data_IF_729874754385
#
_entry.id   IF_729874754385
#
_cell.length_a   1.000
_cell.length_b   1.000
_cell.length_c   1.000
_cell.angle_alpha   90.00
_cell.angle_beta   90.00
_cell.angle_gamma   90.00
#
_symmetry.space_group_name_H-M   'P 1'
#
loop_
_entity.id
_entity.type
_entity.pdbx_description
1 polymer ?
#
# COMPACT_ATOMS: atom_id res chain seq x y z
N UNK A 1 2.68 8.07 -5.98
CA UNK A 1 2.42 9.66 -6.71
C UNK A 1 3.25 9.60 -8.09
N UNK A 2 3.19 10.75 -8.89
CA UNK A 2 4.42 10.77 -9.81
C UNK A 2 5.58 11.30 -9.51
N UNK A 3 7.01 10.98 -9.70
CA UNK A 3 8.03 11.47 -9.10
C UNK A 3 8.57 12.84 -10.17
N UNK A 4 8.00 12.55 -11.53
CA UNK A 4 8.49 13.15 -12.46
C UNK A 4 7.60 14.73 -12.48
N UNK A 5 8.33 16.15 -12.59
CA UNK A 5 7.99 16.71 -12.30
C UNK A 5 6.51 17.69 -12.97
N UNK A 6 6.77 16.85 -14.40
CA UNK A 6 5.88 17.34 -15.74
C UNK A 6 4.37 16.91 -15.79
N UNK A 7 4.10 15.38 -14.36
CA UNK A 7 2.93 15.27 -14.10
C UNK A 7 3.02 15.06 -12.70
N UNK A 8 3.49 15.66 -11.57
CA UNK A 8 3.17 15.97 -10.39
C UNK A 8 1.63 16.43 -10.57
N UNK A 9 1.19 16.05 -9.13
CA UNK A 9 -0.07 16.73 -9.26
C UNK A 9 -1.30 15.46 -9.39
N UNK A 10 -1.22 14.96 -10.94
CA UNK A 10 -1.86 14.31 -11.21
C UNK A 10 -2.49 13.28 -10.82
N UNK A 11 -3.71 12.57 -11.32
CA UNK A 11 -3.97 11.34 -10.79
C UNK A 11 -3.22 10.41 -11.67
N UNK A 12 -3.11 8.90 -11.21
CA UNK A 12 -2.48 7.98 -12.02
C UNK A 12 -2.36 7.85 -13.48
N UNK A 13 -4.33 7.43 -13.49
CA UNK A 13 -4.87 7.94 -14.99
C UNK A 13 -4.41 8.42 -16.07
N UNK A 14 -4.67 10.28 -15.72
CA UNK A 14 -4.12 11.08 -15.89
C UNK A 14 -2.76 11.16 -16.51
N UNK A 15 -1.70 10.60 -15.75
CA UNK A 15 -0.60 10.68 -16.12
C UNK A 15 0.05 10.33 -17.21
N UNK A 16 -0.81 8.80 -17.26
CA UNK A 16 -0.54 7.42 -17.69
C UNK A 16 -1.26 7.93 -19.30
N UNK A 17 -2.46 8.61 -19.91
CA UNK A 17 -3.05 9.35 -20.89
C UNK A 17 -1.71 10.33 -21.55
N UNK A 18 -1.46 11.16 -20.53
CA UNK A 18 -0.51 12.23 -20.54
C UNK A 18 0.99 11.82 -21.13
N UNK A 19 1.04 10.60 -20.74
CA UNK A 19 2.14 10.45 -21.41
C UNK A 19 1.65 9.45 -22.87
N UNK A 20 0.54 9.28 -23.29
CA UNK A 20 0.56 8.60 -24.77
C UNK A 20 0.65 7.29 -24.31
N UNK A 21 -0.03 6.49 -22.67
CA UNK A 21 0.10 5.11 -22.41
C UNK A 21 -1.01 4.83 -21.71
N UNK A 22 -2.41 5.17 -22.16
CA UNK A 22 -3.68 4.75 -21.42
C UNK A 22 -4.08 3.50 -21.09
N UNK A 23 -3.55 2.55 -21.75
CA UNK A 23 -3.35 0.99 -21.42
C UNK A 23 -2.61 0.80 -20.00
N UNK A 24 -1.44 1.69 -19.69
CA UNK A 24 -1.29 1.32 -18.31
C UNK A 24 -2.35 1.49 -17.32
N UNK A 25 -3.15 2.38 -17.55
CA UNK A 25 -3.70 2.54 -16.55
C UNK A 25 -4.57 1.92 -16.23
N UNK A 26 -5.23 0.88 -17.33
CA UNK A 26 -5.85 -0.50 -16.83
C UNK A 26 -5.07 -1.39 -16.11
N UNK A 27 -4.33 -1.84 -16.54
CA UNK A 27 -3.09 -2.39 -15.71
C UNK A 27 -2.69 -2.58 -14.23
N UNK A 28 -2.15 -0.56 -14.13
CA UNK A 28 -2.26 -0.30 -12.84
C UNK A 28 -3.23 -0.59 -12.10
N UNK A 29 -4.58 -0.21 -12.04
CA UNK A 29 -6.22 -0.73 -11.65
C UNK A 29 -5.99 -2.52 -10.53
N UNK A 30 -5.84 -2.95 -12.57
CA UNK A 30 -5.83 -4.50 -12.27
C UNK A 30 -4.77 -5.24 -10.87
N UNK A 31 -3.59 -4.95 -11.35
CA UNK A 31 -2.57 -4.97 -10.20
C UNK A 31 -2.45 -4.64 -8.76
N UNK A 32 -3.71 -3.47 -8.50
CA UNK A 32 -3.96 -2.83 -6.94
C UNK A 32 -3.25 -1.79 -7.04
N UNK A 33 -3.12 -0.79 -7.72
CA UNK A 33 -2.52 0.15 -8.05
C UNK A 33 -1.00 -0.02 -8.21
N UNK A 34 -0.22 -0.58 -8.70
CA UNK A 34 1.05 -1.13 -9.29
C UNK A 34 1.41 -1.57 -10.40
N UNK A 35 2.70 -0.95 -10.40
CA UNK A 35 3.10 -1.19 -11.78
C UNK A 35 4.64 -1.94 -11.66
N UNK A 36 5.53 -2.59 -12.10
CA UNK A 36 7.08 -3.32 -11.98
C UNK A 36 7.49 -2.17 -12.49
N UNK A 37 7.33 -1.95 -13.81
CA UNK A 37 8.21 -0.39 -14.79
C UNK A 37 7.17 0.51 -14.58
N UNK A 38 6.93 1.07 -13.56
CA UNK A 38 5.75 2.47 -13.36
C UNK A 38 6.13 3.57 -14.25
N UNK A 39 6.67 4.10 -15.24
CA UNK A 39 7.06 5.12 -16.18
C UNK A 39 6.55 6.47 -15.36
N UNK A 40 6.10 7.20 -14.27
CA UNK A 40 6.02 7.63 -13.36
C UNK A 40 7.17 7.94 -12.31
N UNK A 41 7.97 6.94 -12.34
CA UNK A 41 8.60 7.05 -11.55
C UNK A 41 10.36 7.69 -11.70
N UNK A 42 10.91 8.35 -11.54
CA UNK A 42 12.46 9.03 -11.65
C UNK A 42 13.42 8.06 -11.18
N UNK A 43 14.55 8.12 -11.54
CA UNK A 43 15.25 7.02 -11.12
C UNK A 43 15.90 7.17 -9.40
N UNK A 44 15.69 8.22 -9.18
CA UNK A 44 15.60 8.88 -7.69
C UNK A 44 14.74 8.15 -7.17
N UNK A 45 13.21 8.10 -7.89
CA UNK A 45 12.25 7.72 -6.43
C UNK A 45 11.84 6.31 -6.95
N UNK A 46 12.45 5.68 -8.22
CA UNK A 46 12.98 4.16 -8.07
C UNK A 46 14.03 3.69 -6.48
N UNK A 47 15.10 4.11 -6.64
CA UNK A 47 16.12 4.50 -5.30
C UNK A 47 15.15 4.32 -3.50
N UNK A 48 14.09 5.50 -3.93
CA UNK A 48 13.28 5.59 -2.14
C UNK A 48 12.58 4.03 -2.59
N UNK A 49 11.68 3.66 -3.30
CA UNK A 49 11.06 2.51 -3.44
C UNK A 49 11.65 1.59 -3.07
N UNK A 50 13.04 1.10 -3.63
CA UNK A 50 13.63 0.36 -3.19
C UNK A 50 14.37 -0.05 -2.05
N UNK A 51 14.77 1.24 -1.32
CA UNK A 51 14.77 1.12 0.03
C UNK A 51 13.63 1.76 1.06
N UNK A 52 12.79 2.06 0.90
CA UNK A 52 11.72 1.63 1.50
C UNK A 52 11.53 2.80 2.27
N UNK A 53 12.73 3.98 1.75
CA UNK A 53 12.53 5.28 2.43
C UNK A 53 11.45 6.51 2.17
N UNK A 54 10.55 6.01 1.10
CA UNK A 54 9.67 6.85 0.77
C UNK A 54 8.39 6.69 1.65
N UNK A 55 8.45 5.62 2.68
CA UNK A 55 7.84 5.51 3.73
C UNK A 55 8.05 6.36 5.36
N UNK A 56 9.14 6.43 5.09
CA UNK A 56 9.53 7.21 6.77
C UNK A 56 8.71 9.00 6.95
N UNK A 57 8.48 9.54 5.99
CA UNK A 57 7.25 10.32 6.19
C UNK A 57 6.15 9.67 7.08
N UNK A 58 5.48 8.52 6.59
CA UNK A 58 4.51 7.96 7.18
C UNK A 58 4.65 7.59 8.82
N UNK A 59 5.93 7.34 9.13
CA UNK A 59 6.34 7.40 10.90
C UNK A 59 5.64 8.61 11.19
N UNK A 60 5.84 10.09 10.88
CA UNK A 60 5.32 10.91 11.50
C UNK A 60 3.53 10.78 11.90
N UNK A 61 2.81 10.41 10.78
CA UNK A 61 1.91 10.43 11.16
C UNK A 61 1.35 9.18 11.91
N UNK A 62 2.26 8.17 12.71
CA UNK A 62 2.09 7.12 13.55
C UNK A 62 2.12 8.19 14.86
N UNK A 63 3.45 8.70 14.65
CA UNK A 63 4.08 9.54 16.32
C UNK A 63 2.26 10.70 16.50
N UNK A 64 1.71 11.05 15.29
CA UNK A 64 0.26 12.09 15.28
C UNK A 64 -0.52 11.42 16.21
N UNK A 65 -0.60 10.05 15.48
CA UNK A 65 -2.02 9.21 15.92
C UNK A 65 -2.79 9.13 15.00
N UNK A 66 -2.38 9.79 13.55
CA UNK A 66 -3.20 9.87 12.34
C UNK A 66 -3.87 8.43 11.55
N UNK A 67 -2.34 7.55 11.73
CA UNK A 67 -2.66 6.26 11.62
C UNK A 67 -1.91 5.25 12.61
N UNK A 68 -2.26 3.67 12.31
CA UNK A 68 -1.94 2.73 13.22
C UNK A 68 -0.42 2.37 13.02
N UNK A 69 0.29 1.98 13.57
CA UNK A 69 1.65 1.23 13.06
C UNK A 69 1.09 -0.04 12.54
N UNK A 70 0.42 -1.05 13.06
CA UNK A 70 0.07 -2.09 12.71
C UNK A 70 -1.89 -1.90 12.65
N UNK A 71 -2.25 -2.15 11.08
CA UNK A 71 -3.51 -2.11 10.94
C UNK A 71 -3.70 -2.78 9.58
N UNK A 72 -5.39 -2.42 9.65
CA UNK A 72 -5.61 -2.44 8.11
C UNK A 72 -4.83 -1.90 6.76
N UNK A 73 -4.52 -1.99 5.27
CA UNK A 73 -4.57 -0.93 4.57
C UNK A 73 -5.60 0.31 4.54
N UNK A 74 -5.29 1.24 3.73
CA UNK A 74 -6.32 2.55 4.01
C UNK A 74 -7.32 2.60 2.82
N UNK A 75 -9.00 2.25 3.08
CA UNK A 75 -9.71 1.83 2.27
C UNK A 75 -9.65 3.36 0.78
N UNK A 76 -9.65 2.90 -0.23
CA UNK A 76 -9.96 3.97 -1.43
C UNK A 76 -11.51 4.54 -1.55
N UNK A 77 -12.07 5.47 -0.97
CA UNK A 77 -13.34 6.05 -1.49
C UNK A 77 -14.46 4.91 -2.39
N UNK A 78 -13.67 5.05 -3.81
CA UNK A 78 -14.12 4.68 -4.84
C UNK A 78 -14.44 2.85 -5.09
N UNK A 79 -13.22 2.73 -3.90
CA UNK A 79 -13.93 0.73 -3.87
C UNK A 79 -14.21 0.62 -2.78
N UNK A 80 -14.63 1.72 -2.05
CA UNK A 80 -15.82 0.83 -0.82
C UNK A 80 -16.99 -0.12 -1.19
N UNK A 81 -17.07 0.19 -2.67
CA UNK A 81 -18.54 -0.28 -3.35
C UNK A 81 -18.23 -1.93 -2.96
N UNK A 82 -17.00 -2.49 -3.13
CA UNK A 82 -16.14 -3.80 -3.25
C UNK A 82 -15.85 -4.51 -2.33
N UNK A 83 -16.06 -3.85 -0.94
CA UNK A 83 -16.15 -4.36 0.06
C UNK A 83 -17.01 -4.89 1.14
N UNK A 84 -17.97 -6.52 1.55
CA UNK A 84 -18.78 -6.59 2.06
C UNK A 84 -18.85 -5.89 3.17
N UNK A 85 -17.56 -5.83 4.06
CA UNK A 85 -17.62 -5.27 5.80
C UNK A 85 -16.51 -4.12 5.95
N UNK A 86 -16.95 -3.12 4.83
CA UNK A 86 -16.22 -2.39 4.67
C UNK A 86 -16.32 -1.37 6.30
N UNK A 87 -17.64 -1.51 6.97
CA UNK A 87 -17.46 -0.41 7.94
C UNK A 87 -16.56 -1.00 8.96
N UNK A 88 -16.51 -2.49 9.46
CA UNK A 88 -16.12 -2.96 10.22
C UNK A 88 -14.26 -2.60 10.04
N UNK A 89 -13.66 -2.66 8.82
CA UNK A 89 -12.55 -2.19 8.48
C UNK A 89 -12.22 -0.47 8.76
N UNK A 90 -13.34 0.26 8.30
CA UNK A 90 -13.34 1.39 8.62
C UNK A 90 -13.78 1.59 10.08
N UNK A 91 -13.93 1.55 10.79
CA UNK A 91 -13.77 1.36 12.16
C UNK A 91 -12.65 1.27 13.01
N UNK A 92 -11.51 1.03 12.49
CA UNK A 92 -10.14 1.01 12.98
C UNK A 92 -9.61 1.82 12.07
N UNK A 93 -8.64 2.18 13.05
CA UNK A 93 -7.48 3.51 12.14
C UNK A 93 -6.65 2.23 11.35
N UNK A 94 -6.40 2.55 9.98
CA UNK A 94 -5.19 2.41 9.09
C UNK A 94 -3.67 1.82 9.81
N UNK A 95 -3.07 0.89 8.91
CA UNK A 95 -2.27 0.06 9.51
C UNK A 95 -0.43 1.11 8.82
N UNK A 96 0.46 1.19 9.16
CA UNK A 96 1.75 1.72 8.56
C UNK A 96 2.19 -0.09 7.93
N UNK A 97 1.97 -1.11 8.23
CA UNK A 97 2.13 -2.17 8.81
C UNK A 97 0.79 -3.26 8.65
N UNK A 98 0.72 -4.16 8.25
CA UNK A 98 -0.49 -5.20 8.43
C UNK A 98 -0.44 -6.28 7.73
N UNK A 99 -1.27 -7.23 7.92
CA UNK A 99 -1.51 -9.09 7.97
C UNK A 99 -1.23 -9.48 6.67
N UNK A 100 -1.85 -8.09 5.96
CA UNK A 100 -1.56 -8.55 4.18
C UNK A 100 -0.21 -8.29 3.45
N UNK A 101 0.25 -6.88 4.32
CA UNK A 101 1.62 -6.35 4.22
C UNK A 101 2.28 -7.68 4.50
N UNK A 102 2.62 -8.25 5.41
CA UNK A 102 3.27 -9.15 5.82
C UNK A 102 3.49 -10.47 5.45
N UNK A 103 2.16 -10.99 4.47
CA UNK A 103 1.56 -11.94 3.93
C UNK A 103 2.37 -12.07 2.44
N UNK A 104 2.67 -10.81 1.83
CA UNK A 104 3.05 -10.92 0.69
C UNK A 104 3.15 -9.29 -0.38
N UNK A 105 2.35 -8.38 0.32
CA UNK A 105 2.29 -7.18 -0.16
C UNK A 105 1.59 -7.23 -1.38
N UNK A 106 2.10 -6.38 -2.55
CA UNK A 106 2.19 -5.62 -3.80
C UNK A 106 1.63 -7.25 -4.86
N UNK A 107 2.45 -8.73 -4.12
CA UNK A 107 1.94 -9.63 -5.29
C UNK A 107 1.25 -10.72 -4.86
N UNK A 108 0.18 -10.30 -3.65
CA UNK A 108 -1.26 -10.82 -3.74
C UNK A 108 -1.95 -10.40 -4.09
N UNK A 109 -2.90 -11.36 -4.88
CA UNK A 109 -4.24 -10.62 -5.58
C UNK A 109 -5.39 -9.87 -4.58
N UNK A 110 -5.42 -8.61 -5.27
CA UNK A 110 -6.32 -7.41 -4.29
C UNK A 110 -7.36 -8.17 -3.44
N UNK A 111 -8.07 -9.11 -3.93
CA UNK A 111 -9.26 -10.19 -3.15
C UNK A 111 -8.88 -10.42 -1.83
N UNK A 112 -7.33 -11.29 -1.96
CA UNK A 112 -6.70 -11.77 -0.65
C UNK A 112 -6.35 -10.94 -0.12
N UNK A 113 -5.74 -9.92 -0.62
CA UNK A 113 -5.01 -8.30 0.48
C UNK A 113 -6.52 -8.08 1.59
N UNK A 114 -7.53 -7.85 1.10
CA UNK A 114 -9.39 -7.93 1.32
C UNK A 114 -9.45 -8.29 2.62
N UNK A 115 -9.16 -9.84 1.78
CA UNK A 115 -9.72 -11.05 2.97
C UNK A 115 -8.55 -10.62 3.97
N UNK A 116 -7.63 -10.89 3.69
CA UNK A 116 -6.13 -10.82 5.49
C UNK A 116 -6.52 -9.03 5.94
N UNK A 117 -6.87 -8.11 5.52
CA UNK A 117 -6.90 -6.41 6.10
C UNK A 117 -8.34 -6.92 6.66
N UNK A 118 -9.68 -7.50 6.53
CA UNK A 118 -11.03 -8.36 7.25
C UNK A 118 -10.61 -9.36 8.18
N UNK A 119 -9.97 -10.20 7.69
CA UNK A 119 -9.07 -11.20 9.15
C UNK A 119 -8.72 -10.40 9.70
N UNK A 120 -7.87 -9.56 9.59
CA UNK A 120 -6.87 -9.13 10.87
C UNK A 120 -7.86 -8.07 11.63
N UNK A 121 -8.78 -6.98 11.27
CA UNK A 121 -9.82 -6.40 11.69
C UNK A 121 -10.67 -7.40 12.74
N UNK A 122 -11.19 -8.97 12.55
CA UNK A 122 -11.85 -9.67 13.19
C UNK A 122 -11.51 -10.32 14.11
N UNK A 123 -9.81 -10.76 13.88
CA UNK A 123 -9.11 -11.57 14.91
C UNK A 123 -8.30 -10.50 15.63
N UNK A 124 -8.65 -9.39 15.63
CA UNK A 124 -7.13 -8.44 16.31
C UNK A 124 -7.34 -9.14 18.13
N UNK A 125 -5.74 -9.52 17.93
CA UNK A 125 -5.03 -9.14 18.94
C UNK A 125 -3.59 -8.92 19.23
N UNK A 126 -3.45 -8.24 20.61
CA UNK A 126 -2.08 -7.80 21.14
C UNK A 126 -0.83 -8.91 20.42
N UNK A 127 -1.09 -9.96 20.48
CA UNK A 127 0.16 -10.75 19.81
C UNK A 127 0.23 -10.90 18.76
N UNK A 128 -1.14 -10.71 17.85
CA UNK A 128 -0.67 -10.79 16.41
C UNK A 128 -0.28 -9.11 15.48
N UNK A 129 -0.34 -8.11 16.70
CA UNK A 129 0.28 -7.20 16.33
C UNK A 129 2.05 -7.68 16.52
N UNK A 130 2.22 -8.10 17.57
CA UNK A 130 4.02 -8.15 17.86
C UNK A 130 4.06 -8.89 16.64
N UNK A 131 3.51 -10.08 15.88
CA UNK A 131 4.13 -11.15 15.01
C UNK A 131 4.10 -10.13 13.70
N UNK A 132 3.33 -9.33 13.28
CA UNK A 132 3.61 -8.26 12.12
C UNK A 132 4.53 -7.29 12.45
N UNK A 133 4.77 -7.13 13.25
CA UNK A 133 6.19 -6.12 13.84
C UNK A 133 6.99 -6.54 13.65
N UNK A 134 7.28 -8.07 14.15
CA UNK A 134 8.63 -8.92 13.85
C UNK A 134 9.02 -9.19 12.26
N UNK A 135 7.68 -10.20 12.12
CA UNK A 135 8.08 -9.97 10.49
C UNK A 135 8.17 -8.62 9.53
N UNK A 136 7.43 -7.45 10.09
CA UNK A 136 7.90 -6.33 9.22
C UNK A 136 9.35 -5.81 8.92
N UNK A 137 10.06 -6.18 10.44
CA UNK A 137 11.26 -5.86 10.59
C UNK A 137 12.20 -6.70 9.96
N UNK A 138 12.10 -8.07 9.32
CA UNK A 138 12.86 -9.23 8.92
C UNK A 138 12.23 -8.65 7.21
N UNK A 139 11.13 -8.34 6.95
CA UNK A 139 11.13 -8.22 5.44
C UNK A 139 11.72 -6.79 5.25
N UNK A 140 11.69 -5.91 6.30
CA UNK A 140 12.35 -5.04 5.47
C UNK A 140 13.99 -5.33 5.67
N UNK A 141 14.82 -5.18 6.44
CA UNK A 141 16.52 -6.25 6.79
C UNK A 141 16.42 -7.08 5.12
N UNK A 142 15.50 -8.05 5.16
CA UNK A 142 16.41 -9.23 4.42
C UNK A 142 15.50 -9.04 2.79
N UNK A 143 15.17 -7.48 2.56
CA UNK A 143 14.71 -7.39 0.96
C UNK A 143 13.92 -8.51 0.78
N UNK A 144 13.47 -9.09 1.44
CA UNK A 144 12.34 -9.87 1.00
C UNK A 144 10.96 -9.28 -0.09
N UNK A 145 11.02 -9.03 -1.42
CA UNK A 145 9.67 -8.44 -2.14
C UNK A 145 10.43 -7.49 -2.43
N UNK A 146 11.53 -7.14 -2.40
CA UNK A 146 12.20 -5.27 -3.06
C UNK A 146 12.57 -5.69 -4.39
N UNK A 147 12.10 -6.42 -5.42
CA UNK A 147 12.79 -6.76 -6.89
C UNK A 147 11.09 -6.54 -7.38
#
# INVERSE_FOLDING_TARGET
RTHKKKYNGMLPEEAFIAMGKPELAKKYRENGDFLEKDPRVSGIGGFLRSTSLDELPQLINVVRGDISLVGPRALVERDLSKYDKKNLILSVKSGLTGLAVISGRKYLPIEERRKLDLYYVQNWSFWSDIVILLKTIAVVLFHRGAK
#
